data_IF_280933572647
#
_entry.id   IF_280933572647
#
_cell.length_a   1.000
_cell.length_b   1.000
_cell.length_c   1.000
_cell.angle_alpha   90.00
_cell.angle_beta   90.00
_cell.angle_gamma   90.00
#
_symmetry.space_group_name_H-M   'P 1'
#
loop_
_entity.id
_entity.type
_entity.pdbx_description
1 polymer ?
#
# COMPACT_ATOMS: atom_id res chain seq x y z
N UNK A 1 17.75 4.55 -1.78
CA UNK A 1 16.88 3.80 -2.21
C UNK A 1 16.43 2.49 -1.69
N UNK A 2 14.90 1.71 -1.68
CA UNK A 2 14.99 0.46 -1.18
C UNK A 2 15.28 -0.65 -2.48
N UNK A 3 16.49 -1.37 -1.44
CA UNK A 3 17.12 -2.15 -2.41
C UNK A 3 16.07 -3.50 -3.25
N UNK A 4 14.60 -3.07 -2.11
CA UNK A 4 13.61 -4.27 -2.74
C UNK A 4 12.54 -3.61 -3.60
N UNK A 5 12.69 -2.50 -4.17
CA UNK A 5 11.56 -1.50 -5.12
C UNK A 5 11.31 -2.94 -6.08
N UNK A 6 12.41 -2.92 -7.18
CA UNK A 6 11.91 -3.45 -8.45
C UNK A 6 11.25 -4.66 -7.97
N UNK A 7 11.38 -5.80 -6.83
CA UNK A 7 11.23 -6.99 -6.09
C UNK A 7 9.53 -7.15 -5.68
N UNK A 8 9.04 -5.29 -5.35
CA UNK A 8 8.13 -5.82 -4.51
C UNK A 8 6.89 -4.95 -5.16
N UNK A 9 7.50 -3.72 -6.49
CA UNK A 9 6.55 -3.16 -7.48
C UNK A 9 6.48 -3.43 -9.01
N UNK A 10 7.11 -4.39 -9.37
CA UNK A 10 7.97 -4.41 -10.62
C UNK A 10 7.84 -5.98 -10.85
N UNK A 11 8.21 -6.89 -10.38
CA UNK A 11 8.37 -8.46 -11.19
C UNK A 11 7.62 -9.53 -10.43
N UNK A 12 7.13 -8.68 -9.32
CA UNK A 12 6.18 -10.11 -8.70
C UNK A 12 4.98 -9.78 -9.04
N UNK A 13 4.02 -11.19 -8.45
CA UNK A 13 2.56 -11.36 -8.46
C UNK A 13 1.80 -10.43 -7.63
N UNK A 14 1.09 -9.52 -7.29
CA UNK A 14 0.34 -8.92 -6.43
C UNK A 14 1.11 -7.45 -6.72
N UNK A 15 2.31 -6.88 -7.38
CA UNK A 15 3.02 -5.87 -8.02
C UNK A 15 1.67 -4.45 -7.39
N UNK A 16 0.58 -4.94 -8.43
CA UNK A 16 -0.64 -3.97 -8.63
C UNK A 16 -1.28 -3.49 -7.40
N UNK A 17 -1.56 -4.87 -6.80
CA UNK A 17 -2.17 -4.51 -5.70
C UNK A 17 -1.19 -3.85 -4.72
N UNK A 18 -0.05 -4.19 -4.47
CA UNK A 18 0.81 -3.40 -3.24
C UNK A 18 1.09 -1.87 -3.70
N UNK A 19 1.27 -1.67 -5.31
CA UNK A 19 1.00 0.03 -5.81
C UNK A 19 0.06 0.71 -5.26
N UNK A 20 -1.52 -0.14 -5.53
CA UNK A 20 -2.61 0.68 -5.07
C UNK A 20 -2.65 0.85 -3.86
N UNK A 21 -2.38 -0.41 -2.71
CA UNK A 21 -2.38 -0.22 -1.13
C UNK A 21 -1.52 0.79 -0.97
N UNK A 22 -0.28 1.11 -1.63
CA UNK A 22 0.68 2.22 -1.17
C UNK A 22 -0.23 3.72 -1.74
N UNK A 23 -0.72 3.77 -2.87
CA UNK A 23 -1.65 5.10 -3.13
C UNK A 23 -2.66 5.29 -2.05
N UNK A 24 -3.66 4.37 -1.72
CA UNK A 24 -4.39 4.36 -0.82
C UNK A 24 -3.83 5.13 0.28
N UNK A 25 -3.07 4.29 1.06
CA UNK A 25 -2.38 4.74 2.54
C UNK A 25 -2.55 6.58 2.28
N UNK A 26 -1.25 6.80 1.38
CA UNK A 26 -0.81 7.77 1.15
C UNK A 26 -2.11 8.98 1.00
N UNK A 27 -3.21 8.96 0.19
CA UNK A 27 -4.17 9.45 0.05
C UNK A 27 -4.94 9.69 1.74
N UNK A 28 -4.63 8.59 2.60
CA UNK A 28 -5.50 8.87 3.59
C UNK A 28 -4.46 9.85 4.32
N UNK A 29 -3.35 9.81 4.34
CA UNK A 29 -2.78 10.67 5.14
C UNK A 29 -2.21 11.76 5.02
N UNK A 30 -1.76 12.20 3.67
CA UNK A 30 -2.42 13.29 3.06
C UNK A 30 -3.52 14.26 3.55
N UNK A 31 -4.71 13.48 4.01
CA UNK A 31 -6.24 14.28 4.27
C UNK A 31 -6.13 14.15 5.91
N UNK A 32 -5.26 13.48 6.91
CA UNK A 32 -4.95 13.83 7.99
C UNK A 32 -6.07 12.56 8.62
N UNK A 33 -6.65 11.39 7.88
CA UNK A 33 -7.46 10.78 8.20
C UNK A 33 -7.10 9.04 8.39
N UNK A 34 -7.48 8.57 9.18
CA UNK A 34 -7.29 7.06 9.69
C UNK A 34 -7.30 6.13 8.39
N UNK A 35 -6.39 5.24 8.62
CA UNK A 35 -6.66 4.04 7.22
C UNK A 35 -6.42 2.57 8.11
N UNK A 36 -6.97 1.68 7.65
CA UNK A 36 -6.44 0.43 8.59
C UNK A 36 -7.39 -0.54 7.04
N UNK A 37 -7.08 -1.82 7.94
CA UNK A 37 -6.88 -3.09 6.77
C UNK A 37 -8.44 -3.21 5.86
N UNK A 38 -9.54 -3.20 6.49
CA UNK A 38 -10.87 -3.33 6.10
C UNK A 38 -11.24 -2.51 5.41
N UNK A 39 -10.73 -0.85 6.13
CA UNK A 39 -11.00 0.46 4.93
C UNK A 39 -9.75 0.21 3.35
N UNK A 40 -9.26 -0.38 3.80
CA UNK A 40 -7.94 -0.42 2.34
C UNK A 40 -8.37 -1.67 1.84
N UNK A 41 -9.12 -2.75 2.23
CA UNK A 41 -9.90 -3.83 1.74
C UNK A 41 -11.42 -3.64 0.65
N UNK A 42 -11.67 -2.71 1.52
CA UNK A 42 -13.32 -2.09 0.66
C UNK A 42 -12.27 -1.28 -0.65
N UNK A 43 -12.19 -0.26 -0.51
CA UNK A 43 -11.38 0.45 -1.87
C UNK A 43 -10.89 -0.15 -2.52
N UNK A 44 -10.02 -1.46 -2.17
CA UNK A 44 -9.65 -2.34 -3.32
C UNK A 44 -10.67 -3.20 -4.20
N UNK A 45 -11.75 -3.31 -3.63
CA UNK A 45 -12.56 -4.08 -3.97
C UNK A 45 -13.15 -3.72 -4.93
N UNK A 46 -14.25 -2.12 -4.46
CA UNK A 46 -14.51 -1.13 -5.28
C UNK A 46 -13.94 -0.64 -6.76
N UNK A 47 -12.26 -1.09 -6.48
CA UNK A 47 -11.46 -0.53 -7.61
C UNK A 47 -11.60 -1.81 -8.53
N UNK A 48 -11.58 -2.48 -8.01
CA UNK A 48 -10.91 -4.23 -8.24
C UNK A 48 -12.16 -5.31 -8.74
N UNK A 49 -13.57 -4.70 -9.23
CA UNK A 49 -14.49 -5.62 -9.34
C UNK A 49 -14.72 -6.76 -9.86
N UNK A 50 -13.95 -6.42 -10.92
CA UNK A 50 -13.81 -8.47 -11.11
C UNK A 50 -12.87 -9.32 -10.79
N UNK A 51 -11.91 -8.55 -9.92
CA UNK A 51 -11.03 -9.14 -9.36
C UNK A 51 -11.12 -9.68 -7.88
N UNK A 52 -11.11 -11.19 -7.14
CA UNK A 52 -10.99 -11.45 -5.66
C UNK A 52 -10.11 -10.67 -4.92
N UNK A 53 -10.08 -9.73 -4.65
CA UNK A 53 -9.79 -8.99 -3.34
C UNK A 53 -10.68 -9.76 -2.19
N UNK A 54 -9.60 -10.00 -1.54
CA UNK A 54 -10.26 -10.70 0.06
C UNK A 54 -9.07 -10.13 1.05
N UNK A 55 -9.95 -9.88 2.42
CA UNK A 55 -9.07 -9.65 3.19
C UNK A 55 -8.02 -10.02 3.91
N UNK A 56 -7.50 -11.07 3.21
CA UNK A 56 -6.26 -12.34 3.45
C UNK A 56 -5.50 -12.00 2.86
N UNK A 57 -5.80 -11.30 1.40
CA UNK A 57 -4.83 -10.93 0.66
C UNK A 57 -4.27 -9.57 0.47
N UNK A 58 -5.42 -8.77 1.01
CA UNK A 58 -4.65 -7.33 1.55
C UNK A 58 -3.69 -7.42 2.76
N UNK A 59 -3.94 -8.15 3.75
CA UNK A 59 -3.01 -8.53 4.96
C UNK A 59 -1.69 -9.25 4.46
N UNK A 60 -1.81 -10.26 3.78
CA UNK A 60 -0.62 -10.71 3.52
C UNK A 60 0.57 -9.12 2.65
N UNK A 61 0.16 -8.90 1.57
CA UNK A 61 0.58 -7.62 1.30
C UNK A 61 0.65 -6.57 1.96
N UNK A 62 0.52 -6.17 3.02
CA UNK A 62 0.99 -5.33 4.12
C UNK A 62 1.76 -5.66 5.08
N UNK A 63 1.22 -7.05 5.41
CA UNK A 63 2.91 -7.61 6.13
C UNK A 63 3.95 -8.00 5.33
N UNK A 64 3.91 -8.25 3.88
CA UNK A 64 5.08 -7.85 2.87
C UNK A 64 5.47 -6.03 2.91
N UNK A 65 4.67 -5.70 3.06
CA UNK A 65 4.94 -4.08 2.94
C UNK A 65 5.55 -3.54 3.93
N UNK A 66 5.01 -3.84 5.52
CA UNK A 66 5.83 -3.51 6.48
C UNK A 66 7.02 -4.47 6.76
N UNK A 67 7.14 -5.89 6.11
CA UNK A 67 8.56 -6.30 6.26
C UNK A 67 9.73 -5.55 5.47
N UNK A 68 9.57 -4.75 4.22
CA UNK A 68 10.24 -3.90 3.95
C UNK A 68 10.51 -2.53 4.05
N UNK A 69 10.23 -2.18 5.43
CA UNK A 69 9.87 -0.72 6.11
C UNK A 69 9.39 0.21 4.87
N UNK A 70 7.88 -0.24 4.48
CA UNK A 70 7.37 0.50 3.39
C UNK A 70 5.90 1.39 3.90
N UNK A 71 5.17 0.85 5.09
CA UNK A 71 4.42 0.75 6.08
C UNK A 71 4.45 0.49 7.47
N UNK A 72 4.17 1.77 8.34
CA UNK A 72 3.94 1.08 10.02
C UNK A 72 2.98 1.09 10.78
N UNK A 73 2.39 0.54 11.40
CA UNK A 73 1.11 0.95 12.25
C UNK A 73 1.94 2.40 13.02
N UNK A 74 1.05 3.26 13.38
CA UNK A 74 1.06 4.43 14.31
C UNK A 74 0.39 4.46 15.86
N UNK A 75 -0.50 3.28 16.01
CA UNK A 75 -0.74 3.12 16.73
C UNK A 75 -0.64 1.42 17.50
N UNK A 76 0.69 0.92 17.41
CA UNK A 76 0.86 -0.44 17.77
C UNK A 76 -0.06 -0.77 18.42
N UNK A 77 -0.22 -2.43 18.72
CA UNK A 77 -0.92 -3.11 19.55
C UNK A 77 -2.61 -2.27 19.45
N UNK A 78 -3.06 -1.55 18.99
CA UNK A 78 -4.31 -0.51 18.60
C UNK A 78 -5.13 -1.48 18.10
N UNK A 79 -6.75 -1.60 18.27
CA UNK A 79 -7.92 -1.98 17.43
C UNK A 79 -8.75 -1.22 17.19
N UNK A 80 -8.70 -0.72 15.54
CA UNK A 80 -8.21 -1.28 14.84
C UNK A 80 -6.41 -0.23 14.21
N UNK A 81 -5.32 -1.29 13.93
CA UNK A 81 -4.48 -0.93 13.81
C UNK A 81 -4.30 0.19 12.50
N UNK A 82 -4.00 1.40 12.76
CA UNK A 82 -4.01 2.63 11.94
C UNK A 82 -2.57 2.67 11.20
N UNK A 83 -2.39 2.98 10.18
CA UNK A 83 -1.43 2.87 8.70
C UNK A 83 -0.63 3.88 8.03
N UNK A 84 0.79 3.99 8.50
CA UNK A 84 1.11 5.43 7.47
C UNK A 84 2.22 4.77 6.62
N UNK A 85 2.88 5.46 5.43
CA UNK A 85 3.60 5.70 4.96
C UNK A 85 5.12 5.79 5.56
N UNK A 86 5.97 5.33 5.99
CA UNK A 86 7.50 5.68 6.29
C UNK A 86 8.26 6.39 4.97
N UNK A 87 8.84 6.80 5.29
CA UNK A 87 9.90 7.71 4.27
C UNK A 87 10.15 6.86 3.23
N UNK A 88 10.56 5.30 3.41
CA UNK A 88 11.01 4.72 2.53
C UNK A 88 10.04 4.18 1.45
N UNK A 89 8.50 4.59 2.27
CA UNK A 89 7.16 4.30 1.49
C UNK A 89 6.86 5.15 0.61
N UNK A 90 7.28 6.30 1.15
CA UNK A 90 6.90 8.04 0.39
C UNK A 90 7.75 7.99 -0.72
N UNK A 91 8.92 7.68 -0.61
CA UNK A 91 9.93 7.50 -2.44
C UNK A 91 9.47 6.03 -2.89
N UNK A 92 8.99 5.29 -2.46
CA UNK A 92 8.32 4.26 -3.27
C UNK A 92 7.28 4.96 -4.05
N UNK A 93 6.28 5.56 -3.04
CA UNK A 93 4.90 6.31 -3.90
C UNK A 93 5.49 7.24 -4.83
N UNK A 94 6.50 8.21 -4.37
CA UNK A 94 6.58 9.62 -5.70
C UNK A 94 7.13 8.50 -7.06
N UNK A 95 7.94 7.71 -6.98
CA UNK A 95 8.67 6.99 -8.01
C UNK A 95 7.16 6.00 -8.76
N UNK A 96 6.40 5.39 -8.11
CA UNK A 96 5.03 5.13 -8.86
C UNK A 96 4.72 6.16 -9.34
N UNK A 97 4.19 7.20 -9.54
CA UNK A 97 3.29 8.52 -9.73
C UNK A 97 4.65 8.78 -10.99
N UNK A 98 6.15 8.82 -10.50
CA UNK A 98 6.96 9.06 -12.04
C UNK A 98 6.85 8.27 -13.11
N UNK A 99 6.92 7.03 -12.70
CA UNK A 99 6.41 5.94 -13.85
C UNK A 99 5.12 6.15 -14.45
N UNK A 100 4.03 6.57 -13.91
CA UNK A 100 3.05 6.33 -14.40
C UNK A 100 2.66 7.81 -15.29
N UNK A 101 3.22 8.79 -14.78
CA UNK A 101 2.93 9.71 -15.73
C UNK A 101 4.40 9.85 -17.19
N UNK A 102 5.22 8.88 -16.89
CA UNK A 102 6.19 8.18 -18.30
C UNK A 102 5.22 7.52 -19.21
N UNK A 103 4.02 6.98 -18.81
CA UNK A 103 3.21 5.84 -19.66
C UNK A 103 1.96 6.85 -19.84
N UNK A 104 1.75 8.05 -20.42
CA UNK A 104 0.38 9.00 -20.34
C UNK A 104 1.40 10.35 -21.57
#
# INVERSE_FOLDING_TARGET
MSKYYSLLFIWTKGAKIRREIVKIVFSYQEKNEAIFLSKITNDLIEKYTEKKVTISLVRFHLKSLEKYNLIESINKGGRPEYLSLTREGLDAFNRIIEENGKLT
#
